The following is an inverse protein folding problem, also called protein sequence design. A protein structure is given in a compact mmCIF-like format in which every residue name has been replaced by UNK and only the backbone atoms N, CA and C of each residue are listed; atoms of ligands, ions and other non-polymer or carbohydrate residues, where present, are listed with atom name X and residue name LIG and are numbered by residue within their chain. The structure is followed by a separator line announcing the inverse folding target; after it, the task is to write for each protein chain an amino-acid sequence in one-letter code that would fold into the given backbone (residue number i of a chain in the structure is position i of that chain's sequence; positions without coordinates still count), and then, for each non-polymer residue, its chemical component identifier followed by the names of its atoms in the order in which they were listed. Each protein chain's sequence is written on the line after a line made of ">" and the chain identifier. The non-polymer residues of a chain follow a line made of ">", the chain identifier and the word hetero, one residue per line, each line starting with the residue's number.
data_IF_658373684528
#
_entry.id   IF_658373684528
#
_cell.length_a   1.000
_cell.length_b   1.000
_cell.length_c   1.000
_cell.angle_alpha   90.00
_cell.angle_beta   90.00
_cell.angle_gamma   90.00
#
_symmetry.space_group_name_H-M   'P 1'
#
loop_
_entity.id
_entity.type
_entity.pdbx_description
1 polymer ?
#
# COMPACT_ATOMS: atom_id res chain seq x y z
N UNK A 1 13.14 -20.01 10.00
CA UNK A 1 12.52 -20.03 8.73
C UNK A 1 12.89 -19.05 7.87
N UNK A 2 14.41 -19.00 7.24
CA UNK A 2 15.44 -18.34 6.52
C UNK A 2 15.53 -17.57 5.67
N UNK A 3 14.26 -17.84 4.47
CA UNK A 3 13.88 -17.18 3.31
C UNK A 3 12.68 -17.66 2.83
N UNK A 4 11.81 -16.14 2.30
CA UNK A 4 12.75 -14.80 2.65
C UNK A 4 12.27 -14.53 4.01
N UNK A 5 13.24 -13.23 4.33
CA UNK A 5 13.15 -12.73 5.74
C UNK A 5 11.16 -11.97 6.03
N UNK A 6 10.39 -12.93 6.71
CA UNK A 6 9.11 -12.49 6.90
C UNK A 6 8.80 -11.03 8.30
N UNK A 7 10.09 -10.48 8.29
CA UNK A 7 10.19 -9.11 9.13
C UNK A 7 10.26 -8.05 8.08
N UNK A 8 11.21 -7.88 7.10
CA UNK A 8 11.70 -7.13 5.94
C UNK A 8 10.45 -7.59 4.88
N UNK A 9 10.16 -8.82 4.93
CA UNK A 9 8.76 -8.16 4.22
C UNK A 9 7.62 -7.14 4.59
N UNK A 10 7.25 -7.59 5.84
CA UNK A 10 5.73 -6.90 7.18
C UNK A 10 6.35 -5.11 6.92
N UNK A 11 7.65 -5.17 7.38
CA UNK A 11 7.82 -3.45 7.43
C UNK A 11 7.75 -3.18 5.56
N UNK A 12 8.24 -3.62 5.07
CA UNK A 12 8.53 -3.39 3.81
C UNK A 12 6.87 -2.73 3.22
N UNK A 13 6.12 -3.32 3.31
CA UNK A 13 4.67 -3.54 3.01
C UNK A 13 3.73 -2.66 3.95
N UNK A 14 4.25 -2.22 5.10
CA UNK A 14 3.24 -1.45 6.40
C UNK A 14 4.09 0.00 5.43
N UNK A 15 5.38 0.38 5.20
CA UNK A 15 5.91 1.58 4.77
C UNK A 15 5.60 1.96 3.33
N UNK A 16 5.58 0.64 2.53
CA UNK A 16 4.55 1.33 0.85
C UNK A 16 3.12 1.40 1.02
N UNK A 17 2.37 0.97 2.11
CA UNK A 17 1.17 1.62 2.42
C UNK A 17 0.94 2.79 3.11
N UNK A 18 1.74 3.32 4.09
CA UNK A 18 1.91 4.41 4.35
C UNK A 18 2.44 5.49 3.81
N UNK A 19 3.45 5.14 3.40
CA UNK A 19 4.11 6.09 1.72
C UNK A 19 3.04 6.73 1.13
N UNK A 20 2.37 5.29 0.49
CA UNK A 20 1.00 6.01 -0.17
C UNK A 20 0.26 6.94 0.06
N UNK A 21 -0.38 6.39 1.55
CA UNK A 21 -1.31 7.37 1.96
C UNK A 21 -0.85 8.84 2.25
N UNK A 22 0.08 8.45 2.93
CA UNK A 22 1.09 10.30 2.83
C UNK A 22 1.61 10.55 2.31
N UNK A 23 1.33 10.17 0.57
CA UNK A 23 2.22 10.44 -0.21
C UNK A 23 2.83 12.59 -0.87
N UNK A 24 1.31 13.33 0.16
CA UNK A 24 1.11 14.77 -0.46
C UNK A 24 2.65 15.21 0.87
N UNK A 25 3.28 14.50 1.92
CA UNK A 25 3.90 14.75 2.59
C UNK A 25 5.44 14.30 2.69
N UNK A 26 5.93 14.79 1.64
CA UNK A 26 7.40 14.18 1.18
C UNK A 26 8.25 13.62 2.27
N UNK A 27 7.86 13.98 3.38
CA UNK A 27 8.72 14.00 5.10
C UNK A 27 8.43 12.37 5.63
N UNK A 28 7.27 12.39 5.24
CA UNK A 28 6.87 11.11 5.55
C UNK A 28 7.04 9.49 5.21
N UNK A 29 7.09 9.45 3.78
CA UNK A 29 7.58 8.59 2.72
C UNK A 29 8.78 8.12 3.42
N UNK A 30 9.60 9.20 3.51
CA UNK A 30 11.36 8.88 3.69
C UNK A 30 11.40 8.43 5.31
N UNK A 31 10.90 9.11 6.11
CA UNK A 31 10.72 8.88 7.77
C UNK A 31 10.49 7.10 7.80
N UNK A 32 9.09 6.55 7.08
CA UNK A 32 8.55 5.46 7.19
C UNK A 32 9.58 4.30 6.45
N UNK A 33 10.59 4.45 5.34
CA UNK A 33 11.38 4.09 4.41
C UNK A 33 12.66 3.80 5.15
N UNK A 34 12.98 5.18 5.54
CA UNK A 34 13.93 4.93 7.00
C UNK A 34 14.32 3.64 7.86
N UNK A 35 12.92 3.78 8.72
CA UNK A 35 12.83 3.11 9.79
C UNK A 35 12.68 1.34 8.84
N UNK A 36 11.86 1.44 7.43
CA UNK A 36 12.02 0.30 7.10
C UNK A 36 13.33 -0.17 7.25
N UNK A 37 14.31 0.28 6.54
CA UNK A 37 15.78 0.01 5.96
C UNK A 37 16.62 -0.07 7.01
N UNK A 38 16.30 0.75 8.96
CA UNK A 38 16.88 0.30 9.75
C UNK A 38 16.33 -0.99 10.75
N UNK A 39 15.31 -1.20 10.34
CA UNK A 39 14.94 -2.82 10.21
C UNK A 39 15.23 -3.88 9.79
N UNK A 40 15.34 -3.38 8.65
CA UNK A 40 16.26 -4.76 7.77
C UNK A 40 17.81 -4.67 8.08
N UNK A 41 18.52 -3.58 8.15
CA UNK A 41 19.85 -3.76 8.74
C UNK A 41 20.05 -4.18 9.76
N UNK A 42 19.25 -4.39 10.66
CA UNK A 42 18.81 -5.17 12.00
C UNK A 42 19.05 -6.55 11.58
N UNK A 43 18.34 -6.93 10.95
CA UNK A 43 18.27 -8.43 10.80
C UNK A 43 19.18 -9.01 10.15
N UNK A 44 20.20 -7.98 9.20
CA UNK A 44 20.92 -8.75 8.58
C UNK A 44 22.73 -8.64 10.08
N UNK A 45 22.59 -7.50 10.95
CA UNK A 45 23.51 -7.06 11.36
C UNK A 45 23.58 -8.49 13.06
N UNK A 46 22.35 -8.87 13.39
CA UNK A 46 22.08 -9.55 13.99
C UNK A 46 22.17 -10.75 13.62
N UNK A 47 22.84 -11.42 12.58
CA UNK A 47 22.72 -12.59 11.30
C UNK A 47 21.89 -13.63 11.38
N UNK A 48 20.86 -13.00 11.54
CA UNK A 48 19.51 -13.86 11.54
C UNK A 48 19.21 -13.95 10.32
N UNK A 49 19.52 -13.13 9.04
CA UNK A 49 19.00 -13.13 7.95
C UNK A 49 20.58 -13.34 6.96
N UNK A 50 20.51 -13.67 5.88
CA UNK A 50 21.54 -12.83 5.01
C UNK A 50 20.54 -11.72 4.13
N UNK A 51 21.88 -10.84 3.64
CA UNK A 51 21.59 -9.72 2.74
C UNK A 51 20.02 -10.11 1.82
N UNK A 52 20.47 -11.14 1.27
CA UNK A 52 19.86 -11.42 -0.20
C UNK A 52 18.48 -11.74 0.07
N UNK A 53 18.39 -12.28 1.49
CA UNK A 53 17.21 -13.24 2.12
C UNK A 53 16.20 -11.59 2.77
N UNK A 54 17.00 -10.56 3.19
CA UNK A 54 15.92 -9.11 3.51
C UNK A 54 16.14 -8.76 2.62
N UNK A 55 16.61 -8.54 1.20
CA UNK A 55 16.63 -7.63 0.06
C UNK A 55 15.22 -7.88 -0.88
N UNK A 56 14.88 -9.97 -0.71
CA UNK A 56 13.82 -10.32 -1.53
C UNK A 56 12.70 -9.96 0.10
N UNK A 57 13.05 -10.63 1.25
CA UNK A 57 11.92 -9.70 1.47
C UNK A 57 11.09 -8.35 1.36
N UNK A 58 11.72 -7.13 1.32
CA UNK A 58 12.21 -6.00 1.50
C UNK A 58 11.16 -5.85 0.40
N UNK A 59 11.72 -6.27 -1.22
CA UNK A 59 11.17 -6.32 -2.19
C UNK A 59 9.52 -7.08 -2.51
N UNK A 60 9.59 -8.03 -2.04
CA UNK A 60 8.06 -8.76 -1.92
C UNK A 60 7.12 -7.44 -1.03
N UNK A 61 7.62 -7.19 0.31
CA UNK A 61 6.90 -6.35 0.85
C UNK A 61 6.46 -5.09 0.46
N UNK A 62 7.44 -4.63 -0.82
CA UNK A 62 7.37 -3.25 -1.09
C UNK A 62 6.10 -3.50 -2.31
N UNK A 63 6.42 -4.36 -2.89
CA UNK A 63 5.54 -4.22 -3.99
C UNK A 63 4.13 -4.68 -3.42
N UNK A 64 3.52 -5.95 -2.48
CA UNK A 64 1.93 -6.54 -2.15
C UNK A 64 1.71 -5.15 -1.63
N UNK A 65 2.79 -4.13 -0.74
CA UNK A 65 1.95 -2.75 0.05
C UNK A 65 1.69 -1.76 -1.37
N UNK A 66 2.08 -1.66 -2.22
CA UNK A 66 1.52 -0.96 -3.50
C UNK A 66 0.59 -1.78 -4.29
N UNK A 67 0.59 -3.31 -4.45
CA UNK A 67 -0.38 -4.01 -4.76
C UNK A 67 -1.85 -3.37 -4.17
N UNK A 68 -1.83 -3.68 -2.87
CA UNK A 68 -3.02 -3.49 -2.08
C UNK A 68 -3.54 -1.55 -2.22
N UNK A 69 -2.62 -0.93 -2.08
CA UNK A 69 -3.33 0.37 -2.12
C UNK A 69 -3.51 0.46 -3.39
N UNK A 70 -2.92 -0.40 -4.66
CA UNK A 70 -3.98 0.21 -6.15
C UNK A 70 -5.28 -0.83 -6.01
N UNK A 71 -5.42 -2.02 -6.01
CA UNK A 71 -6.27 -2.31 -5.49
C UNK A 71 -7.64 -2.06 -4.90
N UNK A 72 -7.11 -0.87 -3.81
CA UNK A 72 -7.67 -0.28 -2.77
C UNK A 72 -8.62 0.69 -3.77
N UNK A 73 -7.45 1.58 -4.56
CA UNK A 73 -7.77 3.16 -5.19
C UNK A 73 -9.16 2.53 -5.98
N UNK A 74 -9.09 1.18 -6.71
CA UNK A 74 -10.12 0.83 -7.99
C UNK A 74 -11.62 0.66 -7.25
N UNK A 75 -11.44 0.47 -6.11
CA UNK A 75 -12.71 0.77 -5.42
C UNK A 75 -13.08 2.04 -5.81
N UNK A 76 -13.86 2.37 -6.70
CA UNK A 76 -14.85 3.39 -7.03
C UNK A 76 -16.27 2.79 -6.62
N UNK A 77 -16.72 4.09 -5.68
CA UNK A 77 -18.26 3.43 -5.03
C UNK A 77 -19.41 4.32 -6.05
N UNK A 78 -19.75 3.60 -7.08
CA UNK A 78 -20.75 3.46 -8.28
C UNK A 78 -21.92 3.71 -7.30
N UNK A 79 -22.56 4.58 -7.02
CA UNK A 79 -24.00 5.21 -6.11
C UNK A 79 -25.04 4.91 -7.39
N UNK A 80 -25.81 4.67 -7.51
CA UNK A 80 -27.06 4.70 -8.25
C UNK A 80 -28.09 4.81 -8.31
N UNK A 81 -28.66 6.16 -8.18
CA UNK A 81 -29.78 6.59 -7.68
C UNK A 81 -31.01 6.56 -8.45
N UNK A 82 -32.23 6.45 -8.25
CA UNK A 82 -33.21 6.78 -9.60
C UNK A 82 -33.55 7.77 -9.55
N UNK A 83 -33.38 9.05 -10.11
CA UNK A 83 -33.14 10.57 -10.04
C UNK A 83 -34.86 10.67 -11.44
N UNK A 84 -35.35 11.84 -10.80
CA UNK A 84 -36.77 12.47 -11.64
C UNK A 84 -36.05 13.45 -12.21
N UNK A 85 -35.73 13.72 -13.64
CA UNK A 85 -35.21 14.62 -14.14
C UNK A 85 -36.29 15.30 -14.59
N UNK A 86 -37.17 15.07 -14.81
CA UNK A 86 -38.27 15.56 -15.23
C UNK A 86 -40.05 14.73 -14.83
N UNK A 87 -41.20 15.48 -14.75
CA UNK A 87 -42.82 14.92 -14.28
C UNK A 87 -42.94 13.44 -15.28
N UNK A 88 -42.31 13.79 -16.19
CA UNK A 88 -42.32 12.44 -16.94
C UNK A 88 -41.36 11.62 -17.83
N UNK A 89 -40.20 11.50 -17.23
CA UNK A 89 -39.37 11.09 -17.49
C UNK A 89 -38.56 10.74 -15.71
N UNK A 90 -38.06 9.35 -16.03
CA UNK A 90 -37.65 8.49 -15.34
C UNK A 90 -35.79 8.30 -15.86
N UNK A 91 -35.22 8.12 -14.97
CA UNK A 91 -33.63 8.25 -15.43
C UNK A 91 -32.57 7.68 -14.25
N UNK A 92 -31.65 6.73 -14.52
CA UNK A 92 -30.66 6.31 -13.98
C UNK A 92 -29.50 7.15 -13.33
N UNK A 93 -29.09 7.91 -12.49
CA UNK A 93 -28.50 8.64 -12.03
C UNK A 93 -26.98 7.80 -11.38
N UNK A 94 -26.03 8.14 -12.19
CA UNK A 94 -24.58 7.02 -12.11
C UNK A 94 -23.67 8.14 -11.70
N UNK A 95 -23.24 8.43 -10.49
CA UNK A 95 -22.39 9.03 -9.40
C UNK A 95 -21.47 8.49 -9.32
N UNK A 96 -20.40 8.67 -9.73
CA UNK A 96 -18.47 8.20 -9.65
C UNK A 96 -18.11 9.35 -8.45
N UNK A 97 -17.82 8.82 -7.68
CA UNK A 97 -17.59 9.82 -6.54
C UNK A 97 -15.50 9.67 -7.23
N UNK A 98 -14.86 11.09 -7.48
CA UNK A 98 -13.72 11.02 -7.04
C UNK A 98 -12.36 11.11 -6.32
#
# INVERSE_FOLDING_TARGET
>A
LSFPSGHSAGVFSIASVLATIYQENKYIPVLVYGLAGATALSRVYDQAHWPSDVFFGSMLGYLTGKAVMALHEEKKEFIVAPTLLTPNQYGILLLCCF
#
